data_IF_367063700927
#
_entry.id   IF_367063700927
#
_cell.length_a   1.000
_cell.length_b   1.000
_cell.length_c   1.000
_cell.angle_alpha   90.00
_cell.angle_beta   90.00
_cell.angle_gamma   90.00
#
_symmetry.space_group_name_H-M   'P 1'
#
loop_
_entity.id
_entity.type
_entity.pdbx_description
1 polymer ?
#
# COMPACT_ATOMS: atom_id res chain seq x y z
N UNK A 1 8.94 6.38 20.01
CA UNK A 1 8.59 6.91 18.51
C UNK A 1 8.15 6.14 18.06
N UNK A 2 7.26 5.07 18.02
CA UNK A 2 6.77 3.79 17.47
C UNK A 2 5.02 4.25 17.80
N UNK A 3 4.26 4.88 17.29
CA UNK A 3 2.79 4.49 17.61
C UNK A 3 2.20 3.31 17.21
N UNK A 4 1.94 2.57 17.98
CA UNK A 4 1.37 1.64 17.80
C UNK A 4 0.16 1.23 18.92
N UNK A 5 -0.82 1.91 18.18
CA UNK A 5 -2.26 2.32 18.38
C UNK A 5 -3.36 2.65 17.61
N UNK A 6 -3.13 2.04 16.39
CA UNK A 6 -4.64 2.73 15.69
C UNK A 6 -5.05 1.60 14.40
N UNK A 7 -5.59 0.64 14.87
CA UNK A 7 -6.47 0.33 13.38
C UNK A 7 -7.94 0.19 13.98
N UNK A 8 -9.05 0.89 13.63
CA UNK A 8 -9.63 0.75 12.27
C UNK A 8 -10.27 2.09 11.32
N UNK A 9 -9.17 2.86 10.94
CA UNK A 9 -9.62 4.27 9.52
C UNK A 9 -8.68 4.01 8.41
N UNK A 10 -7.66 3.03 8.95
CA UNK A 10 -6.72 3.10 7.22
C UNK A 10 -8.04 1.47 6.36
N UNK A 11 -8.42 1.28 6.89
CA UNK A 11 -9.33 0.06 6.04
C UNK A 11 -10.45 0.65 5.67
N UNK A 12 -11.19 1.91 6.09
CA UNK A 12 -11.85 2.66 5.84
C UNK A 12 -11.69 3.94 5.06
N UNK A 13 -10.61 4.33 4.98
CA UNK A 13 -9.73 5.51 4.53
C UNK A 13 -10.30 5.05 2.51
N UNK A 14 -10.59 5.28 1.99
CA UNK A 14 -10.75 5.72 0.18
C UNK A 14 -9.54 5.39 -0.49
N UNK A 15 -8.81 6.08 0.39
CA UNK A 15 -7.07 6.49 0.19
C UNK A 15 -5.97 6.47 1.08
N UNK A 16 -5.36 5.17 0.65
CA UNK A 16 -3.80 5.41 2.17
C UNK A 16 -3.05 5.93 1.27
N UNK A 17 -1.76 6.63 2.17
CA UNK A 17 -0.30 7.32 2.05
C UNK A 17 0.57 5.84 1.61
N UNK A 18 1.19 5.99 0.71
CA UNK A 18 2.73 5.32 0.94
C UNK A 18 3.39 4.42 2.35
N UNK A 19 2.96 5.10 3.28
CA UNK A 19 3.84 4.86 4.52
C UNK A 19 2.59 4.18 5.42
N UNK A 20 1.07 3.93 4.73
CA UNK A 20 0.16 2.99 5.07
C UNK A 20 0.12 1.68 4.30
N UNK A 21 0.45 1.70 3.16
CA UNK A 21 0.61 0.45 2.36
C UNK A 21 1.17 -0.63 3.28
N UNK A 22 2.01 -0.79 3.76
CA UNK A 22 3.01 -1.83 3.86
C UNK A 22 1.48 -2.59 5.22
N UNK A 23 1.37 -1.37 6.01
CA UNK A 23 0.52 -2.05 6.65
C UNK A 23 -1.00 -2.41 6.33
N UNK A 24 -1.29 -2.30 5.12
CA UNK A 24 -2.64 -2.83 5.04
C UNK A 24 -1.83 -3.74 4.22
N UNK A 25 -1.12 -4.39 3.68
CA UNK A 25 -0.65 -5.51 2.82
C UNK A 25 -0.30 -6.88 4.10
N UNK A 26 0.02 -6.29 5.04
CA UNK A 26 0.12 -7.28 6.00
C UNK A 26 -0.95 -7.74 6.43
N UNK A 27 -2.02 -6.62 7.01
CA UNK A 27 -3.56 -7.05 7.35
C UNK A 27 -4.38 -7.99 6.47
N UNK A 28 -4.69 -7.66 5.49
CA UNK A 28 -5.53 -7.93 4.40
C UNK A 28 -4.82 -8.93 3.51
N UNK A 29 -3.79 -9.20 3.33
CA UNK A 29 -2.95 -10.31 2.55
C UNK A 29 -1.99 -10.96 3.42
N UNK A 30 -1.85 -10.55 4.93
CA UNK A 30 -0.62 -11.40 5.02
C UNK A 30 0.60 -11.43 4.75
N UNK A 31 0.56 -10.21 3.60
CA UNK A 31 2.12 -10.37 2.97
C UNK A 31 2.81 -8.97 3.44
N UNK A 32 4.00 -9.11 4.45
CA UNK A 32 4.82 -8.08 4.83
C UNK A 32 5.40 -7.35 3.85
N UNK A 33 5.82 -6.05 3.86
CA UNK A 33 6.82 -5.91 2.24
C UNK A 33 7.42 -4.12 3.32
N UNK A 34 8.58 -4.15 3.17
CA UNK A 34 9.31 -2.84 3.32
C UNK A 34 8.59 -1.63 2.53
N UNK A 35 8.74 -0.28 3.59
CA UNK A 35 8.34 0.80 2.72
C UNK A 35 9.11 1.29 1.79
N UNK A 36 10.53 0.60 1.96
CA UNK A 36 11.77 0.57 1.02
C UNK A 36 11.67 0.26 -0.59
N UNK A 37 10.87 -0.80 -0.22
CA UNK A 37 10.92 -1.71 -1.69
C UNK A 37 9.32 -0.88 -2.24
N UNK A 38 8.35 -0.43 -1.66
CA UNK A 38 7.49 0.07 -2.11
C UNK A 38 7.80 1.74 -2.63
N UNK A 39 9.23 2.11 -2.35
CA UNK A 39 9.62 3.37 -3.09
C UNK A 39 10.13 2.84 -4.47
N UNK A 40 10.71 1.79 -4.18
CA UNK A 40 11.52 1.02 -5.17
C UNK A 40 10.72 0.98 -6.29
N UNK A 41 9.93 0.08 -6.18
CA UNK A 41 8.71 -0.19 -6.89
C UNK A 41 8.06 1.19 -7.90
N UNK A 42 7.46 2.26 -7.09
CA UNK A 42 7.34 3.98 -7.64
C UNK A 42 8.45 4.12 -8.66
N UNK A 43 9.61 3.67 -8.34
CA UNK A 43 10.44 4.52 -9.33
C UNK A 43 10.40 3.56 -10.58
N UNK A 44 10.66 2.44 -10.24
CA UNK A 44 11.41 1.38 -10.79
C UNK A 44 10.33 0.95 -11.53
N UNK A 45 9.30 0.52 -11.36
CA UNK A 45 7.56 0.03 -11.79
C UNK A 45 7.38 -1.04 -10.78
N UNK A 46 6.39 -1.79 -11.52
CA UNK A 46 6.07 -3.39 -10.65
C UNK A 46 5.56 -3.18 -9.46
N UNK A 47 5.35 -2.19 -9.08
CA UNK A 47 4.23 -1.82 -7.34
C UNK A 47 2.39 -1.82 -8.08
N UNK A 48 2.02 -1.63 -6.88
CA UNK A 48 0.41 -1.46 -6.63
C UNK A 48 0.24 0.05 -7.66
N UNK A 49 -0.93 0.13 -7.91
CA UNK A 49 -0.87 1.86 -8.90
C UNK A 49 -1.42 2.86 -7.84
N UNK A 50 -0.66 3.76 -8.53
CA UNK A 50 -0.62 5.41 -7.63
C UNK A 50 -1.36 6.00 -8.42
N UNK A 51 -2.54 6.64 -7.53
CA UNK A 51 -2.72 8.12 -8.11
C UNK A 51 -1.65 9.42 -7.53
N UNK A 52 -1.59 10.01 -8.42
CA UNK A 52 -0.86 10.97 -8.08
C UNK A 52 -1.66 12.29 -8.01
N UNK A 53 -1.80 12.73 -6.47
CA UNK A 53 -2.96 13.80 -6.31
C UNK A 53 -1.67 15.11 -6.13
N UNK A 54 -1.29 15.97 -6.26
CA UNK A 54 -0.10 16.81 -5.94
C UNK A 54 0.99 16.34 -5.90
N UNK A 55 1.91 16.76 -4.75
CA UNK A 55 3.26 16.31 -4.34
C UNK A 55 2.64 15.04 -3.76
N UNK A 56 1.76 14.26 -3.34
CA UNK A 56 1.69 13.22 -2.52
C UNK A 56 1.18 11.75 -3.35
N UNK A 57 1.78 10.77 -3.43
CA UNK A 57 1.46 9.99 -3.88
C UNK A 57 0.32 9.11 -3.22
N UNK A 58 -1.21 8.91 -3.78
CA UNK A 58 -1.77 8.07 -3.13
C UNK A 58 -2.77 6.65 -3.33
N UNK A 59 -2.55 5.56 -2.66
CA UNK A 59 -3.05 4.23 -3.20
C UNK A 59 -4.53 4.02 -3.19
N UNK A 60 -4.99 3.42 -4.01
CA UNK A 60 -6.65 2.75 -3.32
C UNK A 60 -6.17 1.47 -3.37
N UNK A 61 -6.90 1.14 -2.31
CA UNK A 61 -6.84 -0.21 -1.73
C UNK A 61 -7.19 -1.22 -2.35
N UNK A 62 -8.20 -1.10 -3.49
CA UNK A 62 -8.60 -1.53 -4.65
C UNK A 62 -7.93 -1.57 -5.69
N UNK A 63 -6.77 -1.07 -6.19
CA UNK A 63 -5.59 -1.08 -6.66
C UNK A 63 -4.31 -1.92 -6.38
N UNK A 64 -4.20 -1.77 -4.95
CA UNK A 64 -2.98 -2.76 -4.35
C UNK A 64 -3.96 -4.12 -4.28
N UNK A 65 -5.08 -4.57 -4.00
CA UNK A 65 -5.35 -5.86 -4.01
C UNK A 65 -5.27 -6.58 -5.52
N UNK A 66 -6.13 -5.44 -6.17
CA UNK A 66 -6.12 -5.78 -7.81
C UNK A 66 -4.42 -6.09 -8.06
N UNK A 67 -3.27 -5.19 -7.56
CA UNK A 67 -2.07 -5.77 -7.97
C UNK A 67 -1.58 -7.20 -7.27
N UNK A 68 -1.87 -7.05 -5.69
CA UNK A 68 -1.81 -8.44 -5.31
C UNK A 68 -2.29 -10.15 -5.70
N UNK A 69 -3.37 -9.92 -6.66
CA UNK A 69 -4.29 -10.62 -6.93
C UNK A 69 -3.28 -11.28 -8.35
N UNK A 70 -3.41 -10.06 -8.96
CA UNK A 70 -2.39 -10.60 -10.10
C UNK A 70 -0.84 -11.11 -10.09
N UNK A 71 -0.29 -11.02 -8.08
CA UNK A 71 1.06 -11.44 -8.29
C UNK A 71 0.78 -12.85 -7.22
N UNK A 72 -0.69 -12.88 -6.94
CA UNK A 72 -0.38 -14.19 -6.08
C UNK A 72 -1.31 -15.02 -7.23
N UNK A 73 -1.59 -15.03 -8.76
CA UNK A 73 -2.52 -15.85 -9.73
C UNK A 73 -1.67 -16.16 -10.26
N UNK A 74 -0.44 -16.98 -9.95
CA UNK A 74 0.62 -17.71 -10.43
C UNK A 74 0.26 -19.27 -10.60
#
# INVERSE_FOLDING_TARGET
MIDNDNKPALLTKPRLRRDEVPTYLSLVHGIEIAKSTLAKWAVVGGGPHFQKFGRRPLYQPADIDAWVAKRLSI
#
